data_IF_500419536436
#
_entry.id   IF_500419536436
#
_cell.length_a   1.000
_cell.length_b   1.000
_cell.length_c   1.000
_cell.angle_alpha   90.00
_cell.angle_beta   90.00
_cell.angle_gamma   90.00
#
_symmetry.space_group_name_H-M   'P 1'
#
loop_
_entity.id
_entity.type
_entity.pdbx_description
1 polymer ?
#
# COMPACT_ATOMS: atom_id res chain seq x y z
N UNK A 1 -3.69 -20.30 -23.16
CA UNK A 1 -3.11 -19.24 -21.83
C UNK A 1 -2.75 -20.31 -20.78
N UNK A 2 -1.43 -20.15 -20.67
CA UNK A 2 -0.51 -21.30 -19.73
C UNK A 2 -1.05 -20.25 -18.42
N UNK A 3 -1.74 -21.29 -17.22
CA UNK A 3 -2.23 -21.12 -15.73
C UNK A 3 -1.14 -20.86 -14.68
N UNK A 4 -0.70 -20.30 -13.90
CA UNK A 4 0.10 -20.93 -13.21
C UNK A 4 0.16 -21.05 -11.73
N UNK A 5 -0.39 -22.54 -11.64
CA UNK A 5 -1.05 -22.68 -10.23
C UNK A 5 -0.54 -23.26 -8.93
N UNK A 6 -0.29 -22.75 -8.05
CA UNK A 6 0.20 -23.10 -6.91
C UNK A 6 0.12 -24.36 -6.15
N UNK A 7 0.95 -25.22 -6.30
CA UNK A 7 0.89 -26.61 -5.63
C UNK A 7 0.26 -26.98 -4.34
N UNK A 8 0.84 -25.89 -3.76
CA UNK A 8 0.28 -26.22 -1.86
C UNK A 8 -0.69 -25.67 -1.56
N UNK A 9 -1.70 -24.40 -2.21
CA UNK A 9 -2.81 -24.12 -1.71
C UNK A 9 -3.75 -23.67 -3.15
N UNK A 10 -3.02 -24.59 -4.40
CA UNK A 10 -4.52 -24.12 -5.53
C UNK A 10 -4.60 -23.06 -6.49
N UNK A 11 -3.90 -21.91 -5.86
CA UNK A 11 -4.45 -20.64 -5.97
C UNK A 11 -3.63 -20.52 -7.84
N UNK A 12 -4.48 -19.75 -8.83
CA UNK A 12 -4.07 -19.42 -9.73
C UNK A 12 -3.51 -18.36 -10.26
N UNK A 13 -2.06 -18.31 -10.81
CA UNK A 13 -1.74 -17.02 -11.03
C UNK A 13 -1.57 -16.54 -12.73
N UNK A 14 -1.83 -15.24 -12.95
CA UNK A 14 -1.40 -14.84 -14.21
C UNK A 14 -0.16 -15.16 -14.84
N UNK A 15 0.94 -14.52 -14.09
CA UNK A 15 2.19 -14.85 -14.37
C UNK A 15 2.98 -15.59 -13.78
N UNK A 16 3.66 -16.68 -14.13
CA UNK A 16 4.76 -17.39 -13.26
C UNK A 16 5.53 -16.09 -12.25
N UNK A 17 5.62 -15.46 -12.62
CA UNK A 17 6.56 -14.35 -11.66
C UNK A 17 5.74 -14.01 -10.13
N UNK A 18 4.02 -13.62 -10.26
CA UNK A 18 3.16 -13.96 -9.50
C UNK A 18 3.29 -15.10 -8.47
N UNK A 19 3.21 -16.42 -9.04
CA UNK A 19 3.36 -17.74 -8.50
C UNK A 19 4.64 -17.94 -7.77
N UNK A 20 5.85 -17.75 -7.93
CA UNK A 20 7.27 -17.97 -7.45
C UNK A 20 6.82 -17.01 -6.45
N UNK A 21 6.74 -15.19 -6.08
CA UNK A 21 6.14 -14.36 -5.32
C UNK A 21 5.51 -14.97 -4.24
N UNK A 22 4.73 -15.60 -4.95
CA UNK A 22 3.39 -15.95 -3.67
C UNK A 22 4.25 -16.91 -2.77
N UNK A 23 4.53 -18.28 -3.21
CA UNK A 23 5.41 -19.46 -2.56
C UNK A 23 6.31 -19.03 -1.89
N UNK A 24 7.22 -18.04 -2.43
CA UNK A 24 8.77 -17.35 -1.32
C UNK A 24 7.66 -16.33 -0.65
N UNK A 25 6.18 -16.02 -0.49
CA UNK A 25 5.50 -15.33 0.22
C UNK A 25 4.86 -16.00 1.86
N UNK A 26 3.78 -16.54 0.93
CA UNK A 26 2.93 -17.53 2.23
C UNK A 26 3.54 -18.69 2.16
N UNK A 27 4.52 -19.86 1.33
CA UNK A 27 4.45 -21.02 1.63
C UNK A 27 6.12 -21.23 2.34
N UNK A 28 7.02 -20.29 1.87
CA UNK A 28 8.20 -19.83 2.41
C UNK A 28 8.33 -19.20 3.48
N UNK A 29 8.92 -19.28 4.76
CA UNK A 29 9.73 -17.71 5.17
C UNK A 29 10.83 -16.98 5.04
N UNK A 30 11.31 -17.52 3.53
CA UNK A 30 12.37 -17.27 2.83
C UNK A 30 12.33 -15.10 2.62
N UNK A 31 12.99 -14.64 3.18
CA UNK A 31 12.97 -13.00 2.73
C UNK A 31 14.11 -13.31 2.02
N UNK A 32 14.32 -12.98 0.61
CA UNK A 32 15.37 -13.05 0.27
C UNK A 32 15.73 -11.71 -0.48
N UNK A 33 15.27 -10.94 0.24
CA UNK A 33 15.62 -9.48 -0.07
C UNK A 33 15.97 -8.48 1.07
N UNK A 34 17.51 -8.44 1.51
CA UNK A 34 17.83 -8.18 3.13
C UNK A 34 18.64 -6.91 2.81
N UNK A 35 18.38 -6.24 4.12
CA UNK A 35 18.53 -4.59 4.31
C UNK A 35 20.23 -4.61 4.28
N UNK A 36 20.80 -3.98 3.57
CA UNK A 36 22.22 -3.77 3.22
C UNK A 36 22.64 -2.53 4.69
N UNK A 37 21.56 -1.78 5.17
CA UNK A 37 22.12 -0.82 6.41
C UNK A 37 22.43 -1.43 7.84
N UNK A 38 23.77 -1.21 7.86
CA UNK A 38 24.67 -1.85 9.07
C UNK A 38 23.56 -1.27 10.22
N UNK A 39 23.27 -2.73 10.87
CA UNK A 39 21.87 -2.71 12.47
C UNK A 39 21.10 -2.83 12.03
N UNK A 40 20.91 -2.53 10.72
CA UNK A 40 19.02 -2.95 10.56
C UNK A 40 18.94 -4.09 10.69
N UNK A 41 19.80 -4.82 9.82
CA UNK A 41 19.14 -6.62 9.59
C UNK A 41 17.47 -7.23 9.06
N UNK A 42 17.11 -5.80 8.77
CA UNK A 42 15.46 -6.38 8.26
C UNK A 42 15.69 -6.91 7.29
N UNK A 43 14.88 -8.39 6.80
CA UNK A 43 14.76 -8.80 5.78
C UNK A 43 13.10 -8.42 5.03
N UNK A 44 12.97 -8.69 3.89
CA UNK A 44 11.79 -8.59 2.88
C UNK A 44 12.02 -9.83 2.20
N UNK A 45 10.00 -9.97 2.19
CA UNK A 45 10.11 -11.07 0.74
C UNK A 45 9.66 -10.27 -0.50
N UNK A 46 9.39 -9.04 -0.85
CA UNK A 46 9.93 -8.64 -2.58
C UNK A 46 10.81 -7.24 -2.55
N UNK A 47 11.36 -7.28 -3.07
CA UNK A 47 12.57 -6.35 -3.11
C UNK A 47 11.88 -5.33 -3.43
N UNK A 48 10.71 -4.47 -3.79
CA UNK A 48 10.16 -3.36 -4.10
C UNK A 48 9.71 -3.02 -2.63
N UNK A 49 9.54 -3.52 -1.41
CA UNK A 49 8.95 -3.62 -0.38
C UNK A 49 10.85 -3.25 0.65
N UNK A 50 11.92 -3.63 0.23
CA UNK A 50 13.40 -3.63 0.58
C UNK A 50 13.97 -2.17 0.03
N UNK A 51 13.58 -1.87 -1.19
CA UNK A 51 14.11 -0.17 -1.72
C UNK A 51 13.17 0.85 -0.87
N UNK A 52 11.71 0.60 -0.75
CA UNK A 52 10.76 1.26 0.19
C UNK A 52 11.73 1.70 1.51
N UNK A 53 12.01 0.20 2.02
CA UNK A 53 12.06 0.41 3.33
C UNK A 53 13.70 1.49 3.44
N UNK A 54 14.62 1.04 2.58
CA UNK A 54 16.07 1.44 2.46
C UNK A 54 15.60 3.04 2.07
N UNK A 55 15.13 3.32 1.37
CA UNK A 55 14.65 4.96 0.82
C UNK A 55 13.78 5.78 2.19
N UNK A 56 13.48 5.06 2.98
CA UNK A 56 13.31 5.22 4.44
C UNK A 56 13.77 5.60 5.65
N UNK A 57 15.03 4.31 5.33
CA UNK A 57 15.48 4.29 6.41
C UNK A 57 16.92 5.09 6.22
N UNK A 58 16.58 5.87 4.76
CA UNK A 58 17.60 6.66 4.79
C UNK A 58 17.31 8.20 5.76
N UNK A 59 18.82 8.77 6.36
CA UNK A 59 18.67 9.74 7.26
C UNK A 59 17.96 10.68 6.71
N UNK A 60 17.94 11.27 4.63
CA UNK A 60 17.32 12.14 4.13
C UNK A 60 16.15 11.90 4.35
N UNK A 61 15.13 13.15 4.38
CA UNK A 61 13.76 13.17 4.30
C UNK A 61 13.20 13.01 2.85
N UNK A 62 12.56 12.06 2.33
CA UNK A 62 12.12 11.90 1.32
C UNK A 62 11.47 13.12 1.24
N UNK A 63 11.69 14.00 -0.82
CA UNK A 63 10.92 14.48 -0.69
C UNK A 63 9.03 15.10 -0.62
N UNK A 64 8.47 15.63 -0.72
CA UNK A 64 7.37 15.90 -0.63
C UNK A 64 6.94 16.27 -2.15
N UNK A 65 6.58 14.89 -2.99
CA UNK A 65 6.85 15.52 -4.68
C UNK A 65 5.23 15.37 -4.97
N UNK A 66 4.06 15.10 -3.92
CA UNK A 66 3.05 14.58 -4.13
C UNK A 66 2.18 15.56 -3.93
N UNK A 67 1.61 16.26 -4.19
CA UNK A 67 0.40 17.48 -3.37
C UNK A 67 -0.71 17.35 -3.79
N UNK A 68 -1.63 17.62 -2.81
CA UNK A 68 -2.67 17.04 -3.19
C UNK A 68 -4.06 18.58 -3.48
N UNK A 69 -4.31 18.35 -5.10
CA UNK A 69 -5.09 19.36 -5.36
C UNK A 69 -6.10 19.94 -5.03
N UNK A 70 -6.69 19.38 -3.60
CA UNK A 70 -8.14 19.81 -3.32
C UNK A 70 -7.73 20.56 -1.62
N UNK A 71 -6.14 20.17 -1.21
CA UNK A 71 -5.36 21.03 0.18
C UNK A 71 -4.29 21.06 0.26
N UNK A 72 -3.84 22.25 1.39
CA UNK A 72 -1.82 22.18 1.46
C UNK A 72 -1.13 20.55 1.75
N UNK A 73 -1.91 19.63 2.01
CA UNK A 73 -0.84 18.64 2.05
C UNK A 73 -0.20 17.98 0.85
N UNK A 74 0.77 17.78 1.45
CA UNK A 74 2.03 17.15 0.15
C UNK A 74 2.82 16.03 0.57
N UNK A 75 2.72 14.84 0.49
CA UNK A 75 3.30 13.42 0.96
C UNK A 75 4.21 12.94 0.01
N UNK A 76 5.27 11.79 0.25
CA UNK A 76 6.27 11.63 0.19
C UNK A 76 6.13 10.37 -0.64
N UNK A 77 5.22 9.90 -1.21
CA UNK A 77 4.70 8.60 -2.23
C UNK A 77 3.20 8.92 -2.30
N UNK A 78 3.11 8.59 -3.89
CA UNK A 78 1.52 8.26 -4.22
C UNK A 78 0.49 7.76 -3.77
N UNK A 79 1.15 6.56 -3.16
CA UNK A 79 0.28 5.75 -2.80
C UNK A 79 -0.48 6.35 -1.47
N UNK A 80 0.08 7.01 -0.49
CA UNK A 80 -0.05 7.71 0.54
C UNK A 80 -1.40 9.20 -0.30
N UNK A 81 -0.38 9.51 -0.98
CA UNK A 81 -1.65 10.93 -1.97
C UNK A 81 -2.82 10.30 -2.39
N UNK A 82 -2.90 9.07 -2.78
CA UNK A 82 -4.02 8.47 -3.47
C UNK A 82 -5.32 8.13 -2.36
N UNK A 83 -4.65 7.35 -0.94
CA UNK A 83 -5.36 7.13 0.60
C UNK A 83 -6.25 8.35 0.68
N UNK A 84 -4.87 9.52 0.72
CA UNK A 84 -5.48 10.45 1.35
C UNK A 84 -6.84 11.78 0.10
N UNK A 85 -6.54 11.16 -0.77
CA UNK A 85 -7.82 11.28 -1.73
C UNK A 85 -9.42 11.13 -1.53
N UNK A 86 -9.09 9.78 -0.93
CA UNK A 86 -10.83 9.18 -0.81
C UNK A 86 -11.20 9.70 0.60
N UNK A 87 -10.21 10.27 1.56
CA UNK A 87 -10.64 11.76 2.42
C UNK A 87 -11.29 12.77 2.20
N UNK A 88 -11.04 13.41 1.09
CA UNK A 88 -11.92 14.22 0.43
C UNK A 88 -13.35 13.92 -0.30
N UNK A 89 -13.51 12.45 -0.64
CA UNK A 89 -14.60 12.10 -1.10
C UNK A 89 -15.66 11.61 0.43
N UNK A 90 -15.19 12.41 1.58
CA UNK A 90 -16.03 12.22 2.31
C UNK A 90 -17.50 13.14 2.76
N UNK A 91 -18.32 12.47 2.46
CA UNK A 91 -20.13 13.07 2.58
C UNK A 91 -20.04 14.14 3.75
N UNK A 92 -20.40 14.99 4.01
CA UNK A 92 -20.62 16.40 5.04
C UNK A 92 -22.53 16.41 5.45
N UNK A 93 -22.26 16.01 6.12
CA UNK A 93 -23.85 16.32 6.88
C UNK A 93 -23.86 18.01 7.02
N UNK A 94 -24.86 18.77 6.12
CA UNK A 94 -24.97 19.78 6.51
C UNK A 94 -25.41 20.04 7.90
N UNK A 95 -26.60 19.73 8.16
CA UNK A 95 -27.28 19.89 9.42
C UNK A 95 -26.39 20.03 11.14
N UNK A 96 -25.63 18.84 10.84
CA UNK A 96 -24.80 18.66 12.43
C UNK A 96 -23.33 18.85 11.90
N UNK A 97 -22.44 18.66 10.86
CA UNK A 97 -21.56 18.96 10.46
C UNK A 97 -20.96 17.60 10.13
N UNK A 98 -21.37 16.40 11.00
CA UNK A 98 -20.59 14.80 10.47
C UNK A 98 -20.40 14.92 9.52
N UNK A 99 -18.70 13.98 9.10
CA UNK A 99 -18.26 13.28 8.17
C UNK A 99 -18.31 12.37 8.12
N UNK A 100 -19.07 11.66 6.51
CA UNK A 100 -18.89 10.13 6.55
C UNK A 100 -17.98 9.53 5.45
N UNK A 101 -17.63 8.69 5.07
CA UNK A 101 -16.77 7.78 4.73
C UNK A 101 -17.18 6.72 3.24
N UNK A 102 -19.02 6.89 3.32
CA UNK A 102 -19.10 5.66 2.58
C UNK A 102 -20.76 6.55 2.05
N UNK A 103 -20.98 6.54 1.37
CA UNK A 103 -22.76 7.44 0.86
C UNK A 103 -23.70 6.53 1.51
N UNK A 104 -23.57 5.59 1.49
CA UNK A 104 -24.95 4.51 2.45
C UNK A 104 -24.69 4.90 3.41
N UNK A 105 -23.69 5.26 4.70
CA UNK A 105 -23.77 5.52 5.93
C UNK A 105 -24.08 7.53 6.10
N UNK A 106 -24.58 7.83 4.74
CA UNK A 106 -24.57 9.53 5.15
C UNK A 106 -25.86 9.69 4.56
N UNK A 107 -26.14 8.72 4.19
CA UNK A 107 -27.91 8.93 3.69
C UNK A 107 -28.38 8.15 4.18
N UNK A 108 -28.47 7.36 5.36
CA UNK A 108 -29.23 6.75 6.40
C UNK A 108 -29.09 7.71 7.81
N UNK A 109 -27.66 8.33 7.81
CA UNK A 109 -27.73 9.71 8.82
C UNK A 109 -28.79 10.78 8.55
N UNK A 110 -28.91 11.01 7.43
CA UNK A 110 -29.19 12.50 6.62
C UNK A 110 -30.91 12.24 6.83
N UNK A 111 -31.46 10.69 6.13
CA UNK A 111 -32.40 10.30 6.00
C UNK A 111 -33.70 10.37 7.59
#
# INVERSE_FOLDING_TARGET
EQQHVCPECSKVFKTRKRLTDHVAVVHTAERAYVCGVEGCGKSFKKQAHLIRHEAKASTKPKPLNFACPHCDKRFCDNQKLKKHMVSHNRLRCEKCGATFKKKGKHDMHIA
#
